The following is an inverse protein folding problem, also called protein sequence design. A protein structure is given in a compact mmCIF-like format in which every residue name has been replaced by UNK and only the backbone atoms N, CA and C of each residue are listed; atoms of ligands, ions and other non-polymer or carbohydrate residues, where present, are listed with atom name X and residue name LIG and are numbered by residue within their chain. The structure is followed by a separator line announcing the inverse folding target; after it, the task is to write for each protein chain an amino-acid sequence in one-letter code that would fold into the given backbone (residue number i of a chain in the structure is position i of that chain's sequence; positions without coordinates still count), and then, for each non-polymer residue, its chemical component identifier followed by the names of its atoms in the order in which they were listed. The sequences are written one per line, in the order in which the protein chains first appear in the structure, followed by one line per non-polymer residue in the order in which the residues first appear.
data_IF_525773903826
#
_entry.id   IF_525773903826
#
_cell.length_a   1.000
_cell.length_b   1.000
_cell.length_c   1.000
_cell.angle_alpha   90.00
_cell.angle_beta   90.00
_cell.angle_gamma   90.00
#
_symmetry.space_group_name_H-M   'P 1'
#
loop_
_entity.id
_entity.type
_entity.pdbx_description
1 polymer ?
#
# COMPACT_ATOMS: atom_id res chain seq x y z
N UNK A 1 3.09 -7.59 -5.33
CA UNK A 1 1.39 -6.81 -5.05
C UNK A 1 0.21 -7.61 -6.12
N UNK A 2 -0.58 -7.47 -5.93
CA UNK A 2 -1.61 -8.25 -6.67
C UNK A 2 -2.41 -7.27 -7.60
N UNK A 3 -2.71 -6.26 -6.69
CA UNK A 3 -3.43 -5.00 -7.38
C UNK A 3 -2.56 -4.32 -8.13
N UNK A 4 -1.24 -3.88 -7.92
CA UNK A 4 -0.68 -3.51 -8.44
C UNK A 4 0.05 -3.69 -10.03
N UNK A 5 0.09 -5.32 -10.16
CA UNK A 5 0.56 -6.13 -11.56
C UNK A 5 -1.05 -6.32 -12.01
N UNK A 6 -2.00 -6.22 -11.53
CA UNK A 6 -3.72 -6.32 -12.42
C UNK A 6 -3.87 -5.04 -12.83
N UNK A 7 -3.64 -3.64 -11.87
CA UNK A 7 -4.00 -2.60 -12.70
C UNK A 7 -3.23 -2.11 -13.97
N UNK A 8 -1.84 -2.79 -14.08
CA UNK A 8 -1.16 -2.95 -15.34
C UNK A 8 -0.42 -1.29 -15.28
N UNK A 9 0.55 -0.92 -16.26
CA UNK A 9 1.12 1.04 -16.62
C UNK A 9 0.02 1.74 -16.91
N UNK A 10 -1.17 1.15 -17.61
CA UNK A 10 -2.18 1.96 -18.42
C UNK A 10 -3.14 2.84 -17.44
N UNK A 11 -3.16 2.66 -15.51
CA UNK A 11 -4.00 3.14 -14.98
C UNK A 11 -3.16 4.16 -14.17
N UNK A 12 -2.23 4.04 -14.10
CA UNK A 12 -1.07 4.46 -12.62
C UNK A 12 0.08 5.44 -13.76
N UNK A 13 0.42 6.02 -13.27
CA UNK A 13 1.62 6.84 -13.76
C UNK A 13 2.41 5.92 -13.44
N UNK A 14 3.98 6.54 -13.57
CA UNK A 14 5.21 6.15 -13.28
C UNK A 14 5.77 6.65 -11.86
N UNK A 15 5.55 7.67 -11.76
CA UNK A 15 5.90 8.32 -10.61
C UNK A 15 4.68 7.84 -9.21
N UNK A 16 3.20 7.30 -9.56
CA UNK A 16 2.63 6.60 -8.48
C UNK A 16 2.88 5.44 -8.50
N UNK A 17 3.40 4.62 -9.24
CA UNK A 17 3.97 3.58 -8.68
C UNK A 17 4.97 3.05 -8.47
N UNK A 18 5.67 4.02 -8.39
CA UNK A 18 7.18 4.30 -7.86
C UNK A 18 6.95 4.36 -6.08
N UNK A 19 6.33 5.43 -5.68
CA UNK A 19 5.51 5.85 -4.24
C UNK A 19 4.97 4.20 -4.00
N UNK A 20 4.10 3.76 -4.49
CA UNK A 20 3.72 2.50 -4.07
C UNK A 20 4.80 1.36 -4.01
N UNK A 21 5.85 1.12 -4.59
CA UNK A 21 6.63 0.16 -4.29
C UNK A 21 7.64 0.91 -3.65
N UNK A 22 7.95 2.16 -3.26
CA UNK A 22 8.86 2.05 -2.60
C UNK A 22 7.85 2.10 -0.79
N UNK A 23 7.09 2.46 -0.56
CA UNK A 23 6.31 2.51 0.47
C UNK A 23 5.86 0.45 0.82
N UNK A 24 5.62 -0.72 -0.17
CA UNK A 24 6.08 -2.03 -0.26
C UNK A 24 7.22 -2.17 0.35
N UNK A 25 8.26 -1.72 -0.30
CA UNK A 25 9.11 -2.45 -0.32
C UNK A 25 10.13 -1.75 1.33
N UNK A 26 9.45 -0.92 1.97
CA UNK A 26 9.94 -0.61 3.36
C UNK A 26 9.12 -0.86 4.01
N UNK A 27 8.08 -1.42 3.72
CA UNK A 27 7.17 -2.24 5.19
C UNK A 27 8.06 -2.99 4.78
N UNK A 28 8.44 -4.04 4.12
CA UNK A 28 9.37 -5.35 4.12
C UNK A 28 10.26 -5.44 4.89
N UNK A 29 11.36 -4.22 4.84
CA UNK A 29 12.43 -4.52 5.72
C UNK A 29 12.00 -3.68 7.32
N UNK A 30 10.98 -3.46 7.31
CA UNK A 30 10.40 -2.27 8.32
C UNK A 30 10.42 -3.50 9.65
N UNK A 31 10.62 -3.48 11.23
CA UNK A 31 10.47 -4.92 11.59
C UNK A 31 9.17 -4.35 13.02
N UNK A 32 9.17 -3.02 13.05
CA UNK A 32 8.06 -2.21 13.88
C UNK A 32 8.00 -0.75 13.45
N UNK A 33 6.47 -0.96 12.88
CA UNK A 33 5.91 0.04 11.91
C UNK A 33 5.87 1.53 13.13
N UNK A 34 5.48 1.13 14.38
CA UNK A 34 5.03 1.80 15.16
C UNK A 34 6.20 2.76 15.85
N UNK A 35 7.75 2.40 14.97
CA UNK A 35 9.02 2.71 15.31
C UNK A 35 9.49 3.20 14.40
N UNK A 36 9.20 3.31 13.27
CA UNK A 36 9.76 3.50 11.78
C UNK A 36 9.15 4.79 11.29
N UNK A 37 9.36 5.96 11.38
CA UNK A 37 8.73 6.75 10.81
C UNK A 37 8.85 6.74 9.28
N UNK A 38 10.18 6.17 8.81
CA UNK A 38 10.31 6.15 7.30
C UNK A 38 9.04 5.49 6.45
N UNK A 39 8.47 4.11 7.12
CA UNK A 39 7.97 3.56 6.93
C UNK A 39 6.11 3.80 7.10
N UNK A 40 6.06 4.38 7.91
CA UNK A 40 4.81 5.25 7.97
C UNK A 40 4.50 6.20 7.53
N UNK A 41 5.36 7.23 7.08
CA UNK A 41 5.32 8.23 6.07
C UNK A 41 5.10 7.81 5.00
N UNK A 42 5.43 6.71 4.26
CA UNK A 42 5.66 5.90 3.03
C UNK A 42 4.13 5.44 3.14
N UNK A 43 3.33 4.85 3.86
CA UNK A 43 1.82 4.75 4.12
C UNK A 43 1.31 5.56 3.61
N UNK A 44 1.29 6.88 4.67
CA UNK A 44 0.32 7.90 4.60
C UNK A 44 0.24 8.55 3.09
N UNK A 45 1.49 8.58 2.46
CA UNK A 45 1.59 9.28 0.94
C UNK A 45 1.13 8.18 0.11
N UNK A 46 0.75 6.60 0.39
CA UNK A 46 0.53 5.75 -0.41
C UNK A 46 -1.26 6.50 -0.26
N UNK A 47 -1.80 5.99 1.00
CA UNK A 47 -3.17 6.91 1.58
C UNK A 47 -3.49 8.02 0.96
N UNK A 48 -3.08 8.88 0.71
CA UNK A 48 -2.98 10.16 0.11
C UNK A 48 -3.30 10.18 -1.55
N UNK A 49 -2.61 9.12 -2.10
CA UNK A 49 -2.56 8.78 -3.87
C UNK A 49 -3.73 8.70 -3.68
N UNK A 50 -3.94 7.21 -3.15
CA UNK A 50 -5.27 6.63 -3.72
C UNK A 50 -6.68 7.56 -3.07
N UNK A 51 -6.62 7.98 -1.88
CA UNK A 51 -7.62 9.26 -1.84
C UNK A 51 -7.74 10.17 -3.01
N UNK A 52 -6.32 10.47 -3.63
CA UNK A 52 -6.67 12.01 -4.67
C UNK A 52 -7.05 11.00 -6.06
N UNK A 53 -6.61 9.69 -5.98
CA UNK A 53 -7.19 9.16 -7.31
C UNK A 53 -8.76 8.55 -7.06
N UNK A 54 -9.14 8.53 -6.14
CA UNK A 54 -10.77 8.91 -5.90
C UNK A 54 -11.63 9.63 -6.32
N UNK A 55 -10.92 10.84 -5.32
CA UNK A 55 -11.56 12.54 -5.42
C UNK A 55 -11.76 12.61 -6.75
N UNK A 56 -10.82 12.48 -7.86
CA UNK A 56 -10.52 12.66 -9.12
C UNK A 56 -11.21 11.55 -10.04
N UNK A 57 -12.06 11.04 -9.64
CA UNK A 57 -12.87 9.49 -10.38
C UNK A 57 -11.95 9.00 -11.08
N UNK A 58 -10.56 9.03 -11.12
CA UNK A 58 -10.09 7.97 -11.64
C UNK A 58 -10.04 6.01 -11.12
N UNK A 59 -10.31 6.72 -9.81
CA UNK A 59 -10.47 4.61 -9.40
C UNK A 59 -11.35 4.76 -8.74
N UNK A 60 -11.94 3.78 -8.44
CA UNK A 60 -13.35 3.35 -6.90
C UNK A 60 -12.84 3.29 -5.57
N UNK A 61 -13.29 3.44 -4.78
CA UNK A 61 -12.98 3.73 -3.56
C UNK A 61 -12.23 1.88 -2.97
N UNK A 62 -13.23 1.34 -3.92
CA UNK A 62 -12.79 -0.38 -3.42
C UNK A 62 -11.50 -1.29 -4.19
N UNK A 63 -11.00 0.05 -4.98
CA UNK A 63 -9.55 -0.27 -5.47
C UNK A 63 -8.76 0.37 -4.79
N UNK A 64 -8.97 1.17 -4.11
CA UNK A 64 -8.01 2.26 -3.03
C UNK A 64 -7.91 1.70 -1.86
N UNK A 65 -9.18 0.62 -1.64
CA UNK A 65 -8.93 -0.09 -0.47
C UNK A 65 -8.29 -1.46 -0.42
N UNK A 66 -8.38 -2.19 -1.87
CA UNK A 66 -7.86 -3.03 -1.81
C UNK A 66 -5.91 -2.86 -2.26
N UNK A 67 -5.53 -1.86 -2.68
CA UNK A 67 -3.85 -1.46 -2.48
C UNK A 67 -3.64 -1.61 -1.56
N UNK A 68 -4.69 -0.40 -0.62
CA UNK A 68 -4.27 -0.25 0.68
C UNK A 68 -3.89 -1.03 1.56
N UNK A 69 -4.47 -2.42 1.30
CA UNK A 69 -4.64 -3.69 2.35
C UNK A 69 -3.74 -4.37 1.68
N UNK A 70 -2.90 -5.02 0.37
CA UNK A 70 -1.84 -5.29 -0.47
C UNK A 70 -0.66 -4.58 -0.15
N UNK A 71 -0.44 -3.27 0.09
CA UNK A 71 0.86 -2.27 0.64
C UNK A 71 1.28 -2.76 1.96
N UNK A 72 -0.12 -3.11 3.40
CA UNK A 72 0.23 -3.45 4.17
C UNK A 72 0.63 -4.92 4.47
N UNK A 73 -0.18 -5.82 3.79
CA UNK A 73 0.53 -7.18 3.97
C UNK A 73 1.77 -7.64 3.51
N UNK A 74 2.81 -6.12 3.03
CA UNK A 74 4.12 -6.09 2.64
C UNK A 74 4.89 -6.04 4.42
N UNK A 75 4.09 -5.33 5.23
CA UNK A 75 4.91 -5.12 6.37
C UNK A 75 4.86 -6.21 7.11
N UNK A 76 5.78 -6.10 8.61
CA UNK A 76 5.51 -6.94 9.61
C UNK A 76 4.37 -7.59 9.77
N UNK A 77 4.43 -8.59 9.62
CA UNK A 77 2.73 -9.40 9.95
C UNK A 77 2.22 -8.92 11.15
N UNK A 78 1.17 -7.88 11.56
CA UNK A 78 1.01 -7.94 12.36
C UNK A 78 0.37 -9.19 13.24
N UNK A 79 0.50 -10.31 14.46
CA UNK A 79 1.15 -11.53 14.73
C UNK A 79 -0.15 -12.41 13.90
N UNK A 80 0.23 -13.36 13.12
CA UNK A 80 -0.48 -13.67 12.66
C UNK A 80 -1.03 -14.45 13.72
N UNK A 81 -2.42 -14.53 14.96
CA UNK A 81 -2.65 -15.55 15.85
C UNK A 81 -3.32 -16.38 14.86
N UNK A 82 -2.42 -17.84 14.88
CA UNK A 82 -3.10 -19.10 14.01
C UNK A 82 -3.51 -18.90 15.63
N UNK A 83 -5.16 -18.90 15.43
CA UNK A 83 -5.60 -19.72 16.09
C UNK A 83 -6.53 -21.18 15.83
N UNK A 84 -5.74 -22.02 16.20
CA UNK A 84 -6.08 -23.08 16.52
C UNK A 84 -7.22 -23.53 16.92
N UNK A 85 -8.32 -24.37 16.40
CA UNK A 85 -9.24 -24.81 16.42
C UNK A 85 -8.72 -25.82 17.21
#
# INVERSE_FOLDING_TARGET
MKTLDDMGPSKLLDSEQQRIRYAADNLIFTKNLSADAEACDALDDVAALCRTLVENGRWQPETAMRLLDDVCECGPDSPVILQAA
#
